data_IF_866839202345
#
_entry.id   IF_866839202345
#
_cell.length_a   1.000
_cell.length_b   1.000
_cell.length_c   1.000
_cell.angle_alpha   90.00
_cell.angle_beta   90.00
_cell.angle_gamma   90.00
#
_symmetry.space_group_name_H-M   'P 1'
#
loop_
_entity.id
_entity.type
_entity.pdbx_description
1 polymer ?
#
# COMPACT_ATOMS: atom_id res chain seq x y z
N UNK A 1 0.93 -21.85 14.55
CA UNK A 1 -0.32 -21.42 14.33
C UNK A 1 -0.21 -19.38 13.66
N UNK A 2 -0.45 -19.67 12.79
CA UNK A 2 -0.23 -18.15 12.32
C UNK A 2 -1.62 -17.30 12.77
N UNK A 3 -1.29 -16.80 13.93
CA UNK A 3 -2.59 -15.98 14.66
C UNK A 3 -2.67 -14.92 13.59
N UNK A 4 -2.06 -14.40 12.56
CA UNK A 4 -2.18 -13.01 11.90
C UNK A 4 -2.13 -12.70 10.83
N UNK A 5 -2.49 -14.14 9.83
CA UNK A 5 -2.56 -14.17 8.44
C UNK A 5 -3.87 -14.41 7.54
N UNK A 6 -4.58 -14.18 6.57
CA UNK A 6 -5.77 -14.36 6.60
C UNK A 6 -5.60 -15.05 4.92
N UNK A 7 -5.58 -16.07 4.03
CA UNK A 7 -5.30 -16.85 2.61
C UNK A 7 -6.16 -15.73 1.81
N UNK A 8 -5.59 -15.35 0.88
CA UNK A 8 -6.30 -14.93 0.08
C UNK A 8 -5.98 -15.16 -1.62
N UNK A 9 -6.72 -15.40 -2.47
CA UNK A 9 -6.86 -15.59 -3.61
C UNK A 9 -7.40 -15.05 -4.73
N UNK A 10 -6.24 -14.83 -5.89
CA UNK A 10 -6.71 -13.73 -6.75
C UNK A 10 -6.27 -14.24 -8.08
N UNK A 11 -6.55 -13.54 -9.45
CA UNK A 11 -5.61 -14.11 -10.58
C UNK A 11 -5.09 -12.75 -11.26
N UNK A 12 -4.07 -13.37 -11.68
CA UNK A 12 -2.58 -12.08 -12.24
C UNK A 12 -2.73 -12.83 -14.03
N UNK A 13 -1.50 -11.98 -14.36
CA UNK A 13 -1.65 -12.25 -15.50
C UNK A 13 -0.50 -13.35 -15.97
N UNK A 14 -0.06 -14.55 -16.50
CA UNK A 14 0.57 -15.65 -16.50
C UNK A 14 1.87 -14.80 -16.51
N UNK A 15 2.50 -13.49 -17.64
CA UNK A 15 3.86 -13.09 -17.41
C UNK A 15 4.35 -12.49 -16.18
N UNK A 16 3.40 -11.61 -15.58
CA UNK A 16 3.90 -11.53 -14.31
C UNK A 16 4.13 -12.47 -13.09
N UNK A 17 3.17 -13.35 -13.08
CA UNK A 17 3.69 -14.59 -12.45
C UNK A 17 4.87 -14.98 -12.77
N UNK A 18 5.70 -15.65 -13.78
CA UNK A 18 6.93 -15.75 -14.68
C UNK A 18 7.89 -14.53 -13.58
N UNK A 19 7.29 -13.24 -14.08
CA UNK A 19 8.35 -12.31 -13.81
C UNK A 19 8.62 -12.47 -11.84
N UNK A 20 7.43 -12.74 -11.30
CA UNK A 20 7.87 -12.59 -9.65
C UNK A 20 8.36 -14.22 -9.37
N UNK A 21 8.02 -15.19 -9.85
CA UNK A 21 9.12 -16.44 -9.82
C UNK A 21 9.96 -16.23 -10.67
N UNK A 22 10.78 -15.03 -11.13
CA UNK A 22 12.07 -15.32 -11.67
C UNK A 22 12.99 -14.25 -10.67
N UNK A 23 12.30 -13.24 -10.03
CA UNK A 23 12.63 -12.64 -8.75
C UNK A 23 13.27 -13.34 -7.55
N UNK A 24 11.93 -14.12 -7.29
CA UNK A 24 12.14 -14.53 -5.96
C UNK A 24 13.12 -15.95 -5.72
N UNK A 25 13.54 -16.38 -7.01
CA UNK A 25 14.60 -17.22 -7.21
C UNK A 25 15.84 -16.33 -7.12
N UNK A 26 15.97 -15.42 -8.24
CA UNK A 26 17.05 -14.36 -7.85
C UNK A 26 17.70 -13.84 -6.41
N UNK A 27 16.45 -13.18 -5.94
CA UNK A 27 16.58 -12.50 -4.27
C UNK A 27 16.75 -14.15 -3.47
N UNK A 28 16.40 -15.12 -3.96
CA UNK A 28 16.22 -16.61 -2.79
C UNK A 28 15.30 -15.88 -1.97
N UNK A 29 14.09 -15.20 -2.19
CA UNK A 29 12.93 -15.02 -1.57
C UNK A 29 12.25 -15.88 -1.79
N UNK A 30 10.72 -16.21 -0.33
CA UNK A 30 9.29 -16.28 -0.97
C UNK A 30 8.77 -15.53 -2.20
N UNK A 31 8.13 -16.24 -2.56
CA UNK A 31 6.71 -15.35 -3.78
C UNK A 31 6.00 -14.40 -2.86
N UNK A 32 5.35 -15.07 -1.78
CA UNK A 32 4.79 -14.07 -0.86
C UNK A 32 5.52 -12.89 -0.21
N UNK A 33 6.87 -13.04 -0.32
CA UNK A 33 7.16 -12.19 0.12
C UNK A 33 7.78 -10.93 -0.47
N UNK A 34 7.49 -11.03 -1.77
CA UNK A 34 8.26 -10.44 -3.03
C UNK A 34 6.78 -9.54 -3.03
N UNK A 35 5.27 -10.42 -3.25
CA UNK A 35 3.91 -10.13 -3.26
C UNK A 35 3.51 -8.98 -1.92
N UNK A 36 4.25 -8.97 -0.83
CA UNK A 36 3.92 -8.47 0.34
C UNK A 36 4.31 -7.10 0.16
N UNK A 37 5.74 -7.16 -0.09
CA UNK A 37 6.77 -5.83 -0.45
C UNK A 37 6.20 -4.87 -1.45
N UNK A 38 5.65 -5.42 -2.53
CA UNK A 38 4.88 -4.66 -3.82
C UNK A 38 3.72 -4.43 -3.21
N UNK A 39 3.27 -4.89 -2.37
CA UNK A 39 1.87 -4.20 -2.02
C UNK A 39 1.84 -3.13 -1.21
N UNK A 40 2.93 -3.36 -0.12
CA UNK A 40 3.50 -2.25 0.61
C UNK A 40 3.50 -1.02 0.40
N UNK A 41 4.62 -1.30 -1.21
CA UNK A 41 5.24 -0.05 -1.34
C UNK A 41 4.04 1.07 -2.19
N UNK A 42 3.04 -0.27 -2.79
CA UNK A 42 2.30 0.31 -3.65
C UNK A 42 1.08 1.27 -2.77
N UNK A 43 0.63 0.46 -1.50
CA UNK A 43 -0.48 1.25 -0.66
C UNK A 43 0.32 2.60 -0.13
N UNK A 44 1.72 2.40 0.32
CA UNK A 44 2.13 3.66 0.82
C UNK A 44 2.27 4.82 -0.08
N UNK A 45 2.58 4.54 -1.46
CA UNK A 45 2.55 5.25 -2.81
C UNK A 45 1.40 5.80 -2.78
N UNK A 46 0.14 4.84 -3.02
CA UNK A 46 -0.98 5.70 -2.43
C UNK A 46 -1.78 6.61 -1.21
N UNK A 47 -1.16 6.35 -0.13
CA UNK A 47 -1.50 7.17 0.79
C UNK A 47 -0.91 8.47 1.03
N UNK A 48 0.07 8.77 -0.08
CA UNK A 48 0.67 9.22 -0.58
C UNK A 48 0.37 11.18 -1.59
N UNK A 49 0.01 10.11 -2.56
CA UNK A 49 -1.31 10.51 -3.48
C UNK A 49 -2.74 10.74 -2.64
N UNK A 50 -3.53 10.15 -1.86
CA UNK A 50 -4.56 10.49 -1.31
C UNK A 50 -4.21 11.95 -0.11
N UNK A 51 -3.17 11.98 0.10
CA UNK A 51 -2.34 12.87 1.29
C UNK A 51 -2.28 14.44 0.58
N UNK A 52 -1.73 14.23 -0.89
CA UNK A 52 -1.47 15.37 -1.99
C UNK A 52 -2.92 15.69 -2.60
N UNK A 53 -3.93 14.68 -2.87
CA UNK A 53 -5.01 15.06 -3.09
C UNK A 53 -5.65 16.57 -1.90
N UNK A 54 -6.19 15.26 -0.42
CA UNK A 54 -6.63 16.82 0.40
C UNK A 54 -5.87 18.10 0.38
N UNK A 55 -4.76 18.36 0.22
CA UNK A 55 -3.74 19.68 -0.22
C UNK A 55 -3.95 20.28 -1.43
N UNK A 56 -4.83 19.68 -2.16
CA UNK A 56 -5.03 20.22 -3.62
C UNK A 56 -6.45 21.01 -3.60
N UNK A 57 -7.28 20.17 -2.91
CA UNK A 57 -9.06 20.36 -2.39
C UNK A 57 -9.03 21.91 -2.06
N UNK A 58 -9.59 22.56 -3.30
CA UNK A 58 -9.88 23.73 -2.59
C UNK A 58 -11.23 24.35 -2.02
N UNK A 59 -11.62 23.05 -1.92
CA UNK A 59 -12.90 22.70 -0.83
C UNK A 59 -13.09 21.95 0.62
N UNK A 60 -11.65 22.12 0.87
CA UNK A 60 -11.14 21.30 2.44
C UNK A 60 -11.25 22.75 3.09
N UNK A 61 -12.17 23.06 4.07
CA UNK A 61 -12.33 23.55 5.19
C UNK A 61 -11.12 23.85 5.85
N UNK A 62 -9.96 24.92 5.97
CA UNK A 62 -8.87 25.80 6.47
C UNK A 62 -9.06 25.97 8.26
N UNK A 63 -9.39 24.84 8.59
CA UNK A 63 -9.36 25.29 10.18
C UNK A 63 -8.11 25.94 10.51
N UNK A 64 -8.58 26.91 11.52
CA UNK A 64 -7.54 28.24 12.38
C UNK A 64 -6.65 26.65 13.83
N UNK A 65 -5.26 26.66 13.71
CA UNK A 65 -4.84 25.89 14.46
C UNK A 65 -5.70 26.28 16.44
N UNK A 66 -5.90 27.39 16.28
CA UNK A 66 -6.58 26.96 17.80
C UNK A 66 -8.22 26.30 17.90
N UNK A 67 -8.32 26.61 16.57
CA UNK A 67 -10.03 25.87 17.03
C UNK A 67 -9.68 24.27 16.85
N UNK A 68 -8.65 23.88 16.31
CA UNK A 68 -8.70 22.40 16.13
C UNK A 68 -8.13 22.18 17.27
N UNK A 69 -7.22 22.59 18.08
CA UNK A 69 -7.02 22.05 19.66
C UNK A 69 -8.44 22.02 21.15
N UNK A 70 -9.16 23.16 20.64
CA UNK A 70 -10.28 23.17 21.19
C UNK A 70 -11.33 21.94 21.09
N UNK A 71 -11.24 21.57 20.25
CA UNK A 71 -11.76 19.97 19.39
C UNK A 71 -11.78 18.57 20.18
N UNK A 72 -10.22 18.80 20.59
CA UNK A 72 -9.38 17.78 21.13
C UNK A 72 -9.99 17.03 22.05
#
# INVERSE_FOLDING_TARGET
MYKNVKPVTFTLPFDLIDDIDNIALSLKKKKTTIVKEALEMYLDYQDLKIAESRLTDGDDEVIESEDFFNEL
#
